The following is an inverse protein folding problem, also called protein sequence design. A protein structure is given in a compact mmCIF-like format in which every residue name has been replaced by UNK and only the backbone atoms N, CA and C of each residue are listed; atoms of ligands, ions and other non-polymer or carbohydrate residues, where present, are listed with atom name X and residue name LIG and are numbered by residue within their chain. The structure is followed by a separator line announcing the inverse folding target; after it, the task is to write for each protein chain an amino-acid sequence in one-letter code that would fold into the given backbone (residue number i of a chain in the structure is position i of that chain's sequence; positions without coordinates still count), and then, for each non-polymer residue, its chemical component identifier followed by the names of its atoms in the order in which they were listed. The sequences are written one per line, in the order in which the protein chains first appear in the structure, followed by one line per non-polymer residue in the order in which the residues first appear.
data_IF_400510661958
#
_entry.id   IF_400510661958
#
_cell.length_a   1.000
_cell.length_b   1.000
_cell.length_c   1.000
_cell.angle_alpha   90.00
_cell.angle_beta   90.00
_cell.angle_gamma   90.00
#
_symmetry.space_group_name_H-M   'P 1'
#
loop_
_entity.id
_entity.type
_entity.pdbx_description
1 polymer ?
#
# COMPACT_ATOMS: atom_id res chain seq x y z
N UNK A 1 28.01 3.53 -9.17
CA UNK A 1 26.98 3.92 -10.07
C UNK A 1 26.09 4.42 -9.55
N UNK A 2 24.86 4.56 -9.78
CA UNK A 2 23.63 5.43 -9.12
C UNK A 2 22.48 4.25 -8.89
N UNK A 3 23.05 3.08 -10.00
CA UNK A 3 22.12 1.94 -10.27
C UNK A 3 21.80 0.90 -8.99
N UNK A 4 22.42 1.01 -8.10
CA UNK A 4 22.42 -0.19 -7.45
C UNK A 4 22.20 0.25 -5.99
N UNK A 5 21.57 1.84 -5.23
CA UNK A 5 21.13 1.65 -4.33
C UNK A 5 19.45 1.40 -4.69
N UNK A 6 19.27 0.34 -4.31
CA UNK A 6 17.64 -0.30 -3.83
C UNK A 6 17.06 0.28 -2.52
N UNK A 7 17.63 0.68 -1.26
CA UNK A 7 17.35 0.95 -0.41
C UNK A 7 16.63 2.48 -0.28
N UNK A 8 15.47 2.54 0.83
CA UNK A 8 15.24 3.75 0.82
C UNK A 8 14.38 3.77 2.24
N UNK A 9 14.13 5.03 2.66
CA UNK A 9 13.37 5.27 3.86
C UNK A 9 11.94 5.23 3.51
N UNK A 10 10.86 4.91 4.03
CA UNK A 10 9.72 5.35 3.99
C UNK A 10 9.22 6.07 5.47
N UNK A 11 8.62 7.05 5.23
CA UNK A 11 7.70 7.71 6.44
C UNK A 11 6.21 8.44 6.03
N UNK A 12 5.30 7.37 6.92
CA UNK A 12 3.82 8.12 6.94
C UNK A 12 3.57 8.06 8.10
N UNK A 13 3.33 9.59 8.09
CA UNK A 13 3.00 10.21 9.59
C UNK A 13 1.37 9.73 9.81
N UNK A 14 0.64 10.15 11.31
CA UNK A 14 -0.59 9.20 12.28
C UNK A 14 -1.38 10.57 11.36
N UNK A 15 -1.02 11.99 10.52
CA UNK A 15 -2.19 12.88 10.42
C UNK A 15 -2.13 12.67 8.26
N UNK A 16 -3.31 11.82 8.15
CA UNK A 16 -3.56 11.45 7.03
C UNK A 16 -5.07 12.59 6.24
N UNK A 17 -4.63 12.90 5.34
CA UNK A 17 -5.55 13.53 4.44
C UNK A 17 -6.47 12.40 3.65
N UNK A 18 -7.36 12.69 3.27
CA UNK A 18 -8.00 12.23 2.03
C UNK A 18 -7.03 12.48 0.71
N UNK A 19 -7.15 11.09 -0.19
CA UNK A 19 -6.00 11.54 -1.35
C UNK A 19 -7.08 11.40 -2.24
N UNK A 20 -6.88 12.14 -3.53
CA UNK A 20 -8.30 12.74 -4.79
C UNK A 20 -7.17 11.60 -5.73
N UNK A 21 -8.07 10.78 -6.35
CA UNK A 21 -7.74 9.87 -7.34
C UNK A 21 -8.01 10.15 -8.73
N UNK A 22 -8.77 10.86 -8.88
CA UNK A 22 -8.76 11.74 -9.80
C UNK A 22 -8.12 12.33 -10.96
N UNK A 23 -8.17 11.66 -12.00
CA UNK A 23 -7.11 12.25 -13.66
C UNK A 23 -7.68 12.71 -14.43
N UNK A 24 -6.96 13.80 -14.67
CA UNK A 24 -7.46 14.57 -15.70
C UNK A 24 -6.58 14.50 -16.87
N UNK A 25 -5.14 14.12 -16.47
CA UNK A 25 -4.37 13.65 -17.83
C UNK A 25 -3.45 12.89 -16.96
N UNK A 26 -3.11 11.65 -18.09
CA UNK A 26 -2.17 10.97 -17.88
C UNK A 26 -1.07 10.79 -18.37
N UNK A 27 0.16 10.85 -17.36
CA UNK A 27 1.43 11.44 -17.82
C UNK A 27 2.23 10.27 -16.71
N UNK A 28 3.60 10.36 -17.23
CA UNK A 28 4.85 9.60 -17.55
C UNK A 28 5.26 9.77 -15.73
N UNK A 29 5.05 8.92 -14.77
CA UNK A 29 5.51 8.78 -13.65
C UNK A 29 6.98 9.09 -13.54
N UNK A 30 7.53 9.64 -12.82
CA UNK A 30 8.88 9.50 -12.45
C UNK A 30 9.01 8.57 -12.15
N UNK A 31 10.22 7.77 -11.68
CA UNK A 31 11.21 6.84 -11.42
C UNK A 31 11.03 7.14 -9.97
N UNK A 32 10.28 6.88 -8.32
CA UNK A 32 10.69 7.56 -7.45
C UNK A 32 12.44 7.47 -7.23
N UNK A 33 12.93 6.17 -8.01
CA UNK A 33 14.82 5.94 -7.56
C UNK A 33 15.09 7.14 -8.34
N UNK A 34 14.70 7.86 -9.38
CA UNK A 34 15.59 8.93 -9.92
C UNK A 34 15.55 10.21 -8.78
N UNK A 35 14.97 10.48 -7.78
CA UNK A 35 15.10 11.17 -6.69
C UNK A 35 16.46 11.34 -6.19
N UNK A 36 17.62 11.69 -6.11
CA UNK A 36 19.26 11.81 -6.15
C UNK A 36 19.53 12.33 -4.87
N UNK A 37 19.23 12.82 -4.06
CA UNK A 37 19.55 13.21 -3.03
C UNK A 37 19.57 12.65 -1.57
N UNK A 38 18.13 11.91 -1.38
CA UNK A 38 18.15 10.80 -0.02
C UNK A 38 16.96 10.09 -0.61
N UNK A 39 16.90 8.57 -0.99
CA UNK A 39 16.26 7.54 -0.69
C UNK A 39 14.96 7.75 0.10
N UNK A 40 14.88 9.03 0.44
CA UNK A 40 13.80 9.49 1.45
C UNK A 40 12.43 9.42 0.84
N UNK A 41 11.33 8.42 0.96
CA UNK A 41 9.64 8.97 0.49
C UNK A 41 9.07 9.53 1.92
N UNK A 42 8.69 10.47 1.90
CA UNK A 42 7.50 10.89 2.46
C UNK A 42 6.25 11.28 1.79
N UNK A 43 5.34 10.11 2.30
CA UNK A 43 4.56 10.16 2.02
C UNK A 43 3.25 11.37 2.47
N UNK A 44 2.94 11.97 1.78
CA UNK A 44 2.45 13.27 1.46
C UNK A 44 0.56 12.74 1.08
N UNK A 45 -0.88 13.28 1.29
CA UNK A 45 -1.60 13.03 0.16
C UNK A 45 -1.15 12.93 -1.17
N UNK A 46 -0.42 13.90 -1.54
CA UNK A 46 -0.03 14.01 -3.20
C UNK A 46 0.53 12.52 -3.60
N UNK A 47 1.24 12.32 -2.89
CA UNK A 47 1.99 11.07 -2.90
C UNK A 47 0.74 9.40 -3.16
N UNK A 48 0.27 9.76 -2.11
CA UNK A 48 -1.10 8.66 -2.30
C UNK A 48 -1.96 8.40 -3.20
N UNK A 49 -2.39 9.60 -3.82
CA UNK A 49 -2.97 10.32 -4.90
C UNK A 49 -2.28 10.00 -6.41
N UNK A 50 -1.39 10.59 -6.42
CA UNK A 50 0.01 9.23 -7.64
C UNK A 50 -0.21 7.94 -7.83
N UNK A 51 -0.24 7.43 -6.97
CA UNK A 51 -0.38 5.64 -6.08
C UNK A 51 -1.53 4.76 -7.88
N UNK A 52 -2.80 5.87 -7.90
CA UNK A 52 -3.59 5.76 -9.17
C UNK A 52 -2.75 5.28 -10.03
N UNK A 53 -2.20 6.67 -10.44
CA UNK A 53 -1.50 7.44 -11.80
C UNK A 53 -0.38 6.42 -12.05
N UNK A 54 0.20 5.48 -10.80
CA UNK A 54 1.53 4.77 -10.89
C UNK A 54 0.95 3.50 -11.41
N UNK A 55 -0.10 2.86 -10.83
CA UNK A 55 -0.81 1.79 -11.23
C UNK A 55 -1.29 1.78 -12.57
N UNK A 56 -2.12 2.56 -13.23
CA UNK A 56 -2.67 2.82 -14.54
C UNK A 56 -1.58 3.00 -15.44
N UNK A 57 0.03 3.46 -15.34
CA UNK A 57 0.93 3.46 -16.14
C UNK A 57 1.32 2.58 -16.19
N UNK A 58 1.67 1.89 -15.17
CA UNK A 58 2.18 0.49 -14.72
C UNK A 58 2.12 -0.20 -15.81
N UNK A 59 0.38 -0.26 -15.95
CA UNK A 59 -0.54 -1.19 -16.82
C UNK A 59 -0.58 -0.95 -17.93
N UNK A 60 -0.46 0.16 -18.89
CA UNK A 60 -0.40 0.64 -19.74
C UNK A 60 0.82 0.34 -20.37
N UNK A 61 1.95 0.25 -19.72
CA UNK A 61 3.46 -0.04 -20.17
C UNK A 61 3.64 -1.70 -20.27
N UNK A 62 2.87 -2.04 -19.32
CA UNK A 62 2.73 -3.56 -19.87
C UNK A 62 1.83 -4.36 -21.13
N UNK A 63 0.96 -3.85 -21.41
CA UNK A 63 0.21 -3.82 -22.62
C UNK A 63 1.29 -3.19 -23.66
N UNK A 64 1.74 -2.35 -23.48
CA UNK A 64 2.68 -2.36 -24.73
C UNK A 64 4.21 -3.05 -24.64
N UNK A 65 4.77 -3.57 -23.89
CA UNK A 65 5.60 -4.33 -22.94
C UNK A 65 5.65 -5.34 -24.50
N UNK A 66 7.01 -5.69 -25.25
CA UNK A 66 7.25 -7.05 -26.14
C UNK A 66 7.19 -8.29 -25.29
N UNK A 67 7.31 -8.38 -23.93
CA UNK A 67 7.17 -9.69 -23.11
C UNK A 67 6.01 -9.87 -22.52
N UNK A 68 4.90 -8.98 -23.12
CA UNK A 68 3.85 -9.38 -23.27
C UNK A 68 2.85 -9.44 -24.44
N UNK A 69 3.01 -9.73 -25.42
CA UNK A 69 2.08 -9.83 -26.37
C UNK A 69 1.49 -10.51 -26.58
N UNK A 70 1.49 -12.51 -25.59
CA UNK A 70 0.69 -12.89 -25.69
C UNK A 70 -0.02 -13.05 -24.74
N UNK A 71 -0.59 -11.80 -23.85
CA UNK A 71 -0.99 -11.65 -22.58
C UNK A 71 -1.95 -10.76 -23.06
N UNK A 72 -3.37 -11.05 -22.50
CA UNK A 72 -4.98 -10.26 -22.73
C UNK A 72 -4.86 -8.81 -21.80
N UNK A 73 -5.21 -8.20 -22.03
CA UNK A 73 -5.56 -6.76 -21.23
C UNK A 73 -5.80 -7.06 -20.24
N UNK A 74 -7.39 -8.40 -20.02
CA UNK A 74 -8.02 -8.80 -18.80
C UNK A 74 -6.54 -9.51 -18.22
N UNK A 75 -5.47 -10.22 -18.78
CA UNK A 75 -5.06 -10.68 -17.42
C UNK A 75 -4.21 -9.79 -17.21
N UNK A 76 -3.34 -8.48 -17.81
CA UNK A 76 -2.58 -7.37 -17.32
C UNK A 76 -3.12 -6.82 -16.27
N UNK A 77 -4.28 -6.49 -16.77
CA UNK A 77 -5.35 -5.68 -15.47
C UNK A 77 -5.03 -7.05 -14.08
N UNK A 78 -5.43 -8.24 -14.14
CA UNK A 78 -5.47 -9.03 -13.17
C UNK A 78 -4.59 -8.57 -12.15
N UNK A 79 -3.48 -9.12 -13.09
CA UNK A 79 -1.96 -9.17 -12.31
C UNK A 79 -1.81 -7.97 -11.37
N UNK A 80 -2.15 -6.72 -11.93
CA UNK A 80 -2.02 -5.16 -11.24
C UNK A 80 -2.64 -4.89 -10.11
N UNK A 81 -4.11 -5.08 -10.03
CA UNK A 81 -4.76 -5.33 -9.18
C UNK A 81 -4.92 -6.47 -8.69
N UNK A 82 -4.29 -7.65 -8.60
CA UNK A 82 -4.68 -8.81 -7.82
C UNK A 82 -3.54 -8.97 -6.40
N UNK A 83 -2.84 -8.10 -6.79
CA UNK A 83 -2.15 -7.77 -5.31
C UNK A 83 -2.58 -7.52 -4.31
N UNK A 84 -3.18 -6.06 -4.78
CA UNK A 84 -3.85 -6.08 -4.06
C UNK A 84 -5.04 -6.29 -3.14
N UNK A 85 -5.78 -6.54 -4.54
CA UNK A 85 -7.26 -7.25 -4.03
C UNK A 85 -7.18 -8.59 -3.16
N UNK A 86 -6.39 -9.42 -3.22
CA UNK A 86 -5.22 -10.25 -2.36
C UNK A 86 -5.13 -10.06 -0.83
N UNK A 87 -4.73 -8.80 -1.12
CA UNK A 87 -3.70 -8.37 0.56
C UNK A 87 -5.13 -7.43 1.18
N UNK A 88 -6.20 -6.85 0.41
CA UNK A 88 -7.43 -6.40 1.20
C UNK A 88 -8.46 -7.53 1.30
N UNK A 89 -8.94 -8.86 0.37
CA UNK A 89 -9.37 -10.10 1.29
C UNK A 89 -8.66 -10.42 2.48
N UNK A 90 -7.29 -10.43 2.77
CA UNK A 90 -6.61 -11.12 3.86
C UNK A 90 -6.92 -9.91 5.35
N UNK A 91 -7.10 -8.95 4.85
CA UNK A 91 -7.73 -8.01 5.74
C UNK A 91 -9.12 -7.44 6.32
N UNK A 92 -9.86 -7.68 5.17
CA UNK A 92 -11.46 -7.23 5.10
C UNK A 92 -12.22 -8.29 4.58
N UNK A 93 -13.02 -8.91 5.02
CA UNK A 93 -14.06 -9.90 5.21
C UNK A 93 -15.00 -9.74 3.72
N UNK A 94 -15.25 -8.16 4.14
CA UNK A 94 -16.64 -7.85 3.48
C UNK A 94 -15.99 -6.51 2.32
N UNK A 95 -14.98 -6.27 2.16
CA UNK A 95 -14.56 -5.67 1.05
C UNK A 95 -13.61 -6.05 -0.27
N UNK A 96 -13.74 -5.93 -1.42
CA UNK A 96 -13.13 -6.35 -2.08
C UNK A 96 -12.99 -5.44 -3.30
N UNK A 97 -11.97 -4.94 -3.52
CA UNK A 97 -11.42 -4.35 -4.78
C UNK A 97 -12.15 -4.82 -6.32
N UNK A 98 -12.76 -4.02 -6.53
CA UNK A 98 -14.06 -4.85 -7.76
C UNK A 98 -12.91 -3.93 -9.20
N UNK A 99 -12.86 -2.87 -9.43
CA UNK A 99 -12.31 -2.05 -10.25
C UNK A 99 -11.74 -0.72 -10.10
N UNK A 100 -10.83 -0.40 -10.91
CA UNK A 100 -10.19 1.37 -10.91
C UNK A 100 -10.80 2.23 -12.00
N UNK A 101 -12.06 1.64 -12.45
CA UNK A 101 -12.53 2.86 -13.12
C UNK A 101 -12.12 2.79 -14.32
N UNK A 102 -12.91 4.12 -15.48
CA UNK A 102 -12.02 4.50 -16.47
C UNK A 102 -11.33 5.66 -16.08
N UNK A 103 -9.75 5.55 -16.22
CA UNK A 103 -8.81 6.78 -15.77
C UNK A 103 -9.41 8.11 -16.43
N UNK A 104 -9.54 8.24 -17.23
CA UNK A 104 -10.18 9.42 -18.26
C UNK A 104 -11.22 10.15 -17.90
N UNK A 105 -11.94 9.02 -17.33
CA UNK A 105 -13.73 9.36 -17.19
C UNK A 105 -13.73 9.65 -15.64
N UNK A 106 -14.13 8.29 -15.27
CA UNK A 106 -14.41 7.98 -13.66
C UNK A 106 -13.45 7.60 -13.30
N UNK A 107 -11.75 7.69 -13.38
CA UNK A 107 -10.65 6.94 -12.74
C UNK A 107 -11.05 7.35 -11.43
N UNK A 108 -11.02 6.06 -10.55
CA UNK A 108 -10.51 5.76 -8.76
C UNK A 108 -11.07 4.26 -8.55
N UNK A 109 -11.00 3.98 -7.29
CA UNK A 109 -10.92 2.72 -6.88
C UNK A 109 -12.45 2.00 -6.37
N UNK A 110 -12.86 1.58 -7.43
CA UNK A 110 -14.41 0.82 -7.04
C UNK A 110 -13.90 -0.38 -6.24
N UNK A 111 -14.85 -0.51 -5.23
CA UNK A 111 -14.82 -1.99 -4.17
C UNK A 111 -16.28 -2.66 -4.62
N UNK A 112 -16.62 -4.11 -4.46
CA UNK A 112 -17.64 -4.73 -4.02
C UNK A 112 -18.01 -4.63 -2.07
N UNK A 113 -18.82 -4.21 -1.43
CA UNK A 113 -18.95 -3.63 -0.21
C UNK A 113 -20.23 -4.67 0.13
N UNK A 114 -20.02 -6.15 1.03
CA UNK A 114 -21.67 -7.32 0.89
C UNK A 114 -22.22 -6.70 -0.32
N UNK A 115 -23.18 -6.60 -0.01
CA UNK A 115 -24.06 -7.02 -1.25
C UNK A 115 -23.94 -5.29 -1.81
N UNK A 116 -23.51 -4.46 -2.05
CA UNK A 116 -23.07 -2.92 -2.69
C UNK A 116 -21.98 -3.38 -3.59
N UNK A 117 -22.61 -3.11 -4.81
CA UNK A 117 -21.61 -2.75 -6.00
C UNK A 117 -20.92 -1.82 -6.33
N UNK A 118 -19.62 -1.85 -6.88
CA UNK A 118 -19.38 -0.27 -7.59
C UNK A 118 -19.31 0.72 -6.40
N UNK A 119 -18.93 0.36 -5.02
CA UNK A 119 -18.66 0.82 -3.78
C UNK A 119 -17.37 2.40 -4.06
N UNK A 120 -17.55 3.44 -4.13
CA UNK A 120 -16.61 4.30 -4.27
C UNK A 120 -15.80 4.38 -3.73
N UNK A 121 -14.64 4.51 -3.27
CA UNK A 121 -13.35 4.89 -2.21
C UNK A 121 -13.85 6.08 -1.40
N UNK A 122 -14.77 6.78 -1.87
CA UNK A 122 -14.78 8.12 -1.18
C UNK A 122 -16.11 7.65 -0.27
N UNK A 123 -16.74 6.66 -0.18
CA UNK A 123 -17.96 6.28 0.69
C UNK A 123 -17.32 5.15 1.73
N UNK A 124 -15.88 4.56 1.46
CA UNK A 124 -15.03 3.86 2.52
C UNK A 124 -15.00 4.89 3.89
N UNK A 125 -15.57 3.95 4.77
CA UNK A 125 -15.05 4.49 6.47
C UNK A 125 -13.53 5.09 6.01
N UNK A 126 -13.08 5.79 7.43
CA UNK A 126 -11.91 6.35 7.56
C UNK A 126 -10.98 5.31 8.08
N UNK A 127 -11.40 3.64 8.80
CA UNK A 127 -10.38 2.55 9.49
C UNK A 127 -10.67 2.41 7.77
N UNK A 128 -10.93 2.41 6.63
CA UNK A 128 -11.26 1.08 5.33
C UNK A 128 -10.12 1.85 4.60
N UNK A 129 -10.57 3.34 4.60
CA UNK A 129 -9.73 4.20 3.62
C UNK A 129 -8.15 4.40 4.23
N UNK A 130 -7.41 4.28 5.54
CA UNK A 130 -6.05 4.31 6.03
C UNK A 130 -5.85 3.02 5.45
N UNK A 131 -6.39 1.96 5.95
CA UNK A 131 -5.91 0.26 5.80
C UNK A 131 -5.50 0.23 4.34
N UNK A 132 -6.22 0.46 3.65
CA UNK A 132 -6.47 0.32 2.04
C UNK A 132 -5.07 0.94 1.49
N UNK A 133 -5.28 2.58 1.86
CA UNK A 133 -3.59 3.51 1.70
C UNK A 133 -2.57 2.91 1.90
N UNK A 134 -2.36 2.47 3.08
CA UNK A 134 -1.35 1.62 3.54
C UNK A 134 -0.68 0.63 2.70
N UNK A 135 -1.91 -0.02 2.58
CA UNK A 135 -1.85 -1.27 1.50
C UNK A 135 -1.32 -1.16 0.00
N UNK A 136 -1.78 0.31 -0.78
CA UNK A 136 -1.82 -0.02 -1.68
C UNK A 136 -0.11 1.41 -2.00
N UNK A 137 -0.08 1.55 -1.12
CA UNK A 137 1.55 2.22 -0.51
C UNK A 137 2.57 0.97 -0.62
N UNK A 138 2.24 0.15 0.18
CA UNK A 138 3.13 -0.80 0.36
C UNK A 138 3.52 -1.71 -1.02
N UNK A 139 2.43 -2.18 -1.37
CA UNK A 139 2.32 -2.91 -2.61
C UNK A 139 3.33 -1.94 -4.14
N UNK A 140 3.22 -0.81 -4.40
CA UNK A 140 3.17 0.34 -5.16
C UNK A 140 4.79 0.44 -5.06
N UNK A 141 5.50 0.75 -3.55
CA UNK A 141 6.68 1.19 -3.23
C UNK A 141 7.49 0.21 -3.27
N UNK A 142 6.83 -1.46 -2.91
CA UNK A 142 7.73 -2.73 -3.29
C UNK A 142 8.13 -3.36 -4.69
N UNK A 143 7.42 -2.30 -5.72
CA UNK A 143 7.85 -2.88 -6.66
C UNK A 143 9.00 -1.52 -7.44
N UNK A 144 9.69 -1.13 -6.67
CA UNK A 144 10.44 -0.52 -7.18
C UNK A 144 11.76 -0.19 -5.89
N UNK A 145 11.36 -0.70 -4.92
CA UNK A 145 12.57 -1.02 -3.51
C UNK A 145 12.76 -2.17 -3.02
N UNK A 146 13.83 -2.70 -2.93
CA UNK A 146 14.08 -3.90 -2.51
C UNK A 146 14.55 -3.90 -0.83
N UNK A 147 15.01 -3.17 -0.70
CA UNK A 147 15.43 -2.95 0.89
C UNK A 147 15.31 -1.43 1.34
N UNK A 148 14.04 -1.72 1.95
CA UNK A 148 13.56 -0.17 2.53
C UNK A 148 13.17 -0.47 4.05
N UNK A 149 13.09 0.69 4.86
CA UNK A 149 13.11 1.02 5.86
C UNK A 149 11.86 1.48 6.07
N UNK A 150 10.33 0.91 6.34
CA UNK A 150 9.19 1.61 6.40
C UNK A 150 8.99 2.14 7.65
N UNK A 151 8.65 3.47 7.83
CA UNK A 151 8.61 4.36 8.97
C UNK A 151 6.93 4.37 9.51
N UNK A 152 6.49 3.98 9.69
CA UNK A 152 4.54 4.56 10.18
C UNK A 152 4.36 4.56 11.68
N UNK A 153 3.74 6.00 11.39
CA UNK A 153 3.04 6.26 12.59
C UNK A 153 2.00 6.27 12.35
N UNK A 154 0.98 5.75 13.89
CA UNK A 154 -0.30 5.30 14.17
C UNK A 154 -1.03 4.71 12.74
N UNK A 155 -0.53 3.83 12.16
CA UNK A 155 -0.94 2.73 11.44
C UNK A 155 -2.68 2.40 11.23
N UNK A 156 -3.07 2.18 12.50
CA UNK A 156 -4.42 1.96 13.14
C UNK A 156 -5.20 2.67 13.20
N UNK A 157 -5.15 4.11 13.11
CA UNK A 157 -5.55 5.01 13.46
C UNK A 157 -7.23 5.08 12.71
N UNK A 158 -8.22 5.17 13.32
CA UNK A 158 -9.72 5.19 13.04
C UNK A 158 -9.89 3.65 12.56
N UNK A 159 -9.35 2.83 13.12
CA UNK A 159 -9.56 1.32 12.85
C UNK A 159 -10.06 0.27 14.25
N UNK A 160 -11.09 -0.42 13.95
CA UNK A 160 -11.51 -1.41 14.77
C UNK A 160 -10.35 -2.43 15.38
N UNK A 161 -10.38 -2.82 16.61
CA UNK A 161 -9.26 -3.90 17.03
C UNK A 161 -8.57 -4.74 16.03
N UNK A 162 -9.55 -5.49 15.82
CA UNK A 162 -9.72 -6.72 14.73
C UNK A 162 -8.94 -6.49 13.51
N UNK A 163 -9.10 -5.42 13.13
CA UNK A 163 -8.84 -4.77 11.51
C UNK A 163 -7.10 -4.73 11.89
N UNK A 164 -6.88 -4.23 13.09
CA UNK A 164 -5.60 -3.57 13.28
C UNK A 164 -4.78 -4.53 13.24
N UNK A 165 -5.27 -5.42 14.10
CA UNK A 165 -4.25 -7.17 14.09
C UNK A 165 -4.04 -7.77 12.57
N UNK A 166 -4.87 -7.70 11.55
CA UNK A 166 -5.01 -8.15 10.22
C UNK A 166 -4.36 -7.53 9.64
N UNK A 167 -4.77 -5.98 9.59
CA UNK A 167 -3.74 -4.63 9.01
C UNK A 167 -2.23 -5.42 8.94
N UNK A 168 -1.03 -5.45 10.30
CA UNK A 168 -0.17 -5.81 10.88
C UNK A 168 0.36 -7.15 10.11
N UNK A 169 -0.51 -8.29 10.07
CA UNK A 169 -0.06 -9.41 9.77
C UNK A 169 0.04 -9.41 8.27
N UNK A 170 -1.03 -8.37 7.47
CA UNK A 170 -0.54 -8.20 5.91
C UNK A 170 0.26 -7.23 5.57
N UNK A 171 0.91 -6.02 6.54
CA UNK A 171 1.90 -5.41 6.40
C UNK A 171 3.25 -6.02 6.44
N UNK A 172 3.07 -7.22 7.46
CA UNK A 172 4.71 -8.08 7.50
C UNK A 172 4.60 -8.70 6.64
N UNK A 173 3.62 -8.78 6.01
CA UNK A 173 3.36 -10.32 4.60
C UNK A 173 3.50 -9.66 3.06
N UNK A 174 4.02 -7.57 3.01
CA UNK A 174 4.20 -7.23 1.97
C UNK A 174 5.33 -7.04 1.99
N UNK A 175 6.01 -6.87 3.05
CA UNK A 175 7.41 -6.47 2.87
C UNK A 175 8.33 -7.79 2.49
N UNK A 176 9.22 -6.97 2.00
CA UNK A 176 10.42 -8.42 1.28
C UNK A 176 11.31 -8.57 2.45
N UNK A 177 12.07 -9.71 2.84
CA UNK A 177 12.85 -10.20 4.14
C UNK A 177 14.23 -9.31 4.23
N UNK A 178 14.68 -8.26 3.22
CA UNK A 178 15.47 -7.05 3.38
C UNK A 178 15.40 -5.89 3.45
N UNK A 179 13.55 -6.12 4.26
CA UNK A 179 12.95 -4.74 4.60
C UNK A 179 12.73 -4.84 5.97
N UNK A 180 12.51 -3.27 6.74
CA UNK A 180 11.98 -2.97 7.67
C UNK A 180 11.09 -2.24 8.63
N UNK A 181 10.20 -3.01 8.92
CA UNK A 181 8.82 -2.33 9.54
C UNK A 181 8.91 -1.51 10.83
N UNK A 182 9.12 -0.41 10.86
CA UNK A 182 9.35 0.57 12.67
C UNK A 182 7.96 1.24 12.34
N UNK A 183 7.19 0.73 13.60
CA UNK A 183 5.60 1.20 13.51
C UNK A 183 5.85 1.85 15.47
N UNK A 184 5.35 3.14 15.09
CA UNK A 184 5.35 4.07 16.24
C UNK A 184 3.31 3.95 16.41
N UNK A 185 3.06 2.94 17.80
CA UNK A 185 1.00 2.54 17.94
C UNK A 185 1.23 2.65 19.45
N UNK A 186 -0.08 2.89 19.60
CA UNK A 186 -0.55 2.65 21.13
C UNK A 186 -1.57 1.41 20.75
N UNK A 187 -1.81 0.83 19.74
CA UNK A 187 -2.69 -0.09 20.08
C UNK A 187 -2.31 -1.65 20.30
N UNK A 188 -3.20 -2.25 21.14
CA UNK A 188 -3.14 -3.35 21.74
C UNK A 188 -3.43 -4.70 20.88
N UNK A 189 -4.18 -4.33 19.76
CA UNK A 189 -4.66 -4.93 18.50
C UNK A 189 -3.30 -5.40 17.70
N UNK A 190 -1.91 -4.31 17.74
CA UNK A 190 -1.05 -4.67 16.86
C UNK A 190 0.14 -4.98 17.73
N UNK A 191 0.15 -4.88 19.19
CA UNK A 191 0.74 -5.19 20.26
C UNK A 191 0.48 -6.79 20.30
N UNK A 192 -0.40 -7.37 20.37
CA UNK A 192 -0.82 -8.78 20.60
C UNK A 192 -0.51 -9.24 19.03
N UNK A 193 -0.44 -8.83 17.51
CA UNK A 193 -0.43 -9.43 17.10
C UNK A 193 1.22 -9.23 16.25
N UNK A 194 1.88 -8.74 16.81
CA UNK A 194 3.42 -8.24 16.95
C UNK A 194 3.86 -9.65 17.56
N UNK A 195 3.36 -9.93 19.08
CA UNK A 195 3.97 -10.85 19.99
C UNK A 195 3.31 -12.39 19.39
N UNK A 196 2.47 -12.26 18.40
CA UNK A 196 2.14 -13.53 17.24
C UNK A 196 3.30 -13.97 16.45
N UNK A 197 3.37 -12.73 15.79
CA UNK A 197 4.33 -12.94 14.72
C UNK A 197 5.77 -13.49 15.26
N UNK A 198 6.04 -12.70 16.52
CA UNK A 198 7.10 -13.35 17.29
C UNK A 198 7.15 -14.44 17.33
N UNK A 199 6.28 -14.92 18.05
CA UNK A 199 5.95 -16.17 18.76
C UNK A 199 6.40 -17.38 17.74
N UNK A 200 6.10 -17.11 15.99
CA UNK A 200 5.79 -17.62 15.21
C UNK A 200 6.71 -17.66 14.04
N UNK A 201 8.03 -16.64 14.30
CA UNK A 201 8.81 -16.07 13.54
C UNK A 201 10.03 -15.43 14.52
N UNK A 202 10.65 -16.54 15.57
CA UNK A 202 11.18 -15.98 16.65
C UNK A 202 12.57 -15.14 16.23
N UNK A 203 12.63 -13.98 16.32
CA UNK A 203 13.73 -12.66 16.15
C UNK A 203 13.32 -11.74 15.10
N UNK A 204 12.10 -12.05 14.93
CA UNK A 204 11.81 -11.15 14.19
C UNK A 204 11.04 -9.60 14.14
N UNK A 205 10.66 -9.56 15.38
CA UNK A 205 10.06 -8.33 16.16
C UNK A 205 10.74 -8.06 17.35
N UNK A 206 11.21 -6.74 17.49
CA UNK A 206 11.69 -6.07 18.10
C UNK A 206 10.88 -4.90 19.14
N UNK A 207 10.11 -5.21 20.57
CA UNK A 207 9.85 -3.85 21.02
C UNK A 207 10.81 -2.98 21.53
N UNK A 208 10.17 -1.62 21.69
CA UNK A 208 10.65 -0.75 21.91
C UNK A 208 10.12 0.37 22.96
N UNK A 209 10.32 0.46 24.65
CA UNK A 209 9.16 0.97 25.23
C UNK A 209 9.92 2.19 25.77
N UNK A 210 9.45 3.22 25.63
CA UNK A 210 10.20 4.79 25.84
C UNK A 210 9.59 5.37 27.52
N UNK A 211 8.68 4.73 27.76
CA UNK A 211 8.18 4.83 29.00
C UNK A 211 8.77 4.98 29.95
N UNK A 212 10.33 4.43 30.28
CA UNK A 212 11.54 4.38 30.85
C UNK A 212 12.64 4.91 30.87
N UNK A 213 12.28 6.19 29.75
CA UNK A 213 13.63 7.24 29.13
C UNK A 213 13.48 8.22 29.99
#
# INVERSE_FOLDING_TARGET
SADNIKGCFYFRTAHRNEPDFTTQTLSKQNDPKNNFKFNTLMTTDASVSENYQRLVSHTLSGVFSAANEDKTVKSLKQELIGKIAESLSRVFDDLQLSSIGEPLVNGSFYFTKGRSLNFHYKNLSAGEKSAFDIILDLVIKGEYFDNTVYCIDEPEAHMHTALQAKLLAEMYNLINDQSQLWLATHSIGMLQQAKELESQHPGSVVFLDFSNI
#
